data_IF_548236255961
#
_entry.id   IF_548236255961
#
_cell.length_a   1.000
_cell.length_b   1.000
_cell.length_c   1.000
_cell.angle_alpha   90.00
_cell.angle_beta   90.00
_cell.angle_gamma   90.00
#
_symmetry.space_group_name_H-M   'P 1'
#
loop_
_entity.id
_entity.type
_entity.pdbx_description
1 polymer ?
#
# COMPACT_ATOMS: atom_id res chain seq x y z
N UNK A 1 0.10 -3.60 -55.31
CA UNK A 1 0.63 -2.59 -54.26
C UNK A 1 -0.63 -2.21 -53.71
N UNK A 2 -0.45 -3.12 -52.11
CA UNK A 2 -1.07 -1.95 -51.13
C UNK A 2 -2.53 -3.00 -51.03
N UNK A 3 -3.01 -3.79 -50.31
CA UNK A 3 -4.41 -3.81 -49.16
C UNK A 3 -3.78 -3.57 -48.11
N UNK A 4 -4.74 -2.77 -47.29
CA UNK A 4 -4.82 -2.79 -45.76
C UNK A 4 -4.64 -3.66 -44.51
N UNK A 5 -3.77 -4.08 -43.86
CA UNK A 5 -4.06 -4.52 -42.58
C UNK A 5 -5.48 -3.60 -41.61
N UNK A 6 -6.30 -5.13 -41.59
CA UNK A 6 -7.07 -4.24 -40.58
C UNK A 6 -6.55 -4.13 -38.92
N UNK A 7 -6.54 -3.22 -38.19
CA UNK A 7 -6.53 -2.57 -36.92
C UNK A 7 -6.89 -3.77 -36.05
N UNK A 8 -5.94 -4.17 -35.51
CA UNK A 8 -6.77 -5.42 -34.09
C UNK A 8 -6.82 -4.61 -32.68
N UNK A 9 -8.25 -4.68 -32.55
CA UNK A 9 -8.27 -4.34 -31.81
C UNK A 9 -7.64 -4.75 -30.30
N UNK A 10 -7.32 -4.31 -29.37
CA UNK A 10 -6.24 -3.71 -28.26
C UNK A 10 -7.60 -4.26 -27.44
N UNK A 11 -7.63 -5.54 -26.57
CA UNK A 11 -8.46 -5.98 -25.43
C UNK A 11 -7.74 -6.40 -23.93
N UNK A 12 -8.08 -4.92 -23.43
CA UNK A 12 -6.99 -5.27 -21.91
C UNK A 12 -8.27 -6.37 -21.37
N UNK A 13 -7.58 -7.51 -21.11
CA UNK A 13 -8.09 -8.38 -19.81
C UNK A 13 -7.81 -8.12 -19.03
N UNK A 14 -7.89 -6.82 -18.04
CA UNK A 14 -7.96 -7.25 -16.38
C UNK A 14 -8.09 -8.60 -16.21
N UNK A 15 -7.00 -9.41 -15.84
CA UNK A 15 -7.08 -10.17 -14.63
C UNK A 15 -7.95 -9.32 -13.11
N UNK A 16 -9.02 -10.05 -13.27
CA UNK A 16 -9.77 -9.52 -12.34
C UNK A 16 -9.31 -9.01 -10.61
N UNK A 17 -8.61 -8.18 -10.81
CA UNK A 17 -8.38 -6.81 -9.07
C UNK A 17 -8.08 -6.06 -9.69
N UNK A 18 -8.52 -4.85 -10.07
CA UNK A 18 -8.67 -3.55 -10.08
C UNK A 18 -9.50 -2.55 -10.53
N UNK A 19 -10.06 -2.02 -9.88
CA UNK A 19 -11.65 -1.11 -9.73
C UNK A 19 -11.00 -0.53 -11.23
N UNK A 20 -11.74 -0.15 -12.08
CA UNK A 20 -12.17 0.60 -13.39
C UNK A 20 -11.89 1.96 -12.83
N UNK A 21 -10.53 2.92 -12.96
CA UNK A 21 -11.52 4.81 -13.51
C UNK A 21 -10.36 4.75 -14.71
N UNK A 22 -11.29 5.15 -15.62
CA UNK A 22 -10.57 5.62 -17.39
C UNK A 22 -9.83 6.57 -16.79
N UNK A 23 -8.63 6.95 -17.01
CA UNK A 23 -8.14 8.01 -16.90
C UNK A 23 -7.94 8.62 -18.63
N UNK A 24 -8.57 9.65 -19.35
CA UNK A 24 -8.32 9.97 -20.89
C UNK A 24 -7.00 10.92 -20.40
N UNK A 25 -5.73 11.11 -21.11
CA UNK A 25 -4.71 12.38 -21.57
C UNK A 25 -4.62 12.10 -22.78
N UNK A 26 -4.19 12.99 -23.34
CA UNK A 26 -2.93 14.03 -23.13
C UNK A 26 -3.06 14.99 -23.80
N UNK A 27 -1.98 16.00 -22.93
CA UNK A 27 -0.93 17.42 -23.13
C UNK A 27 -1.47 18.65 -23.50
N UNK A 28 -0.94 19.53 -22.92
CA UNK A 28 0.39 20.85 -23.40
C UNK A 28 0.83 21.64 -22.02
N UNK A 29 1.83 21.71 -22.08
CA UNK A 29 2.91 22.50 -21.67
C UNK A 29 2.43 23.76 -21.28
N UNK A 30 3.16 24.61 -20.28
CA UNK A 30 4.04 26.01 -20.16
C UNK A 30 4.64 26.39 -18.97
N UNK A 31 6.22 26.83 -18.89
CA UNK A 31 6.84 27.02 -18.16
C UNK A 31 6.80 28.10 -17.85
N UNK A 32 6.83 28.83 -16.06
CA UNK A 32 7.12 29.90 -15.41
C UNK A 32 7.84 29.42 -13.82
N UNK A 33 9.36 30.09 -14.00
CA UNK A 33 9.61 30.81 -13.36
C UNK A 33 8.91 31.16 -11.79
N UNK A 34 9.57 30.67 -10.86
CA UNK A 34 10.53 30.93 -9.99
C UNK A 34 10.54 32.24 -9.22
N UNK A 35 10.83 32.05 -7.62
CA UNK A 35 10.78 33.07 -6.67
C UNK A 35 11.48 32.08 -5.42
N UNK A 36 12.54 32.66 -4.86
CA UNK A 36 13.28 32.28 -4.06
C UNK A 36 13.22 33.30 -3.12
N UNK A 37 13.03 33.17 -1.47
CA UNK A 37 12.82 33.93 -0.58
C UNK A 37 13.21 32.74 0.90
N UNK A 38 13.36 33.67 1.93
CA UNK A 38 14.96 32.64 2.61
C UNK A 38 14.46 32.26 3.94
N UNK A 39 15.03 32.23 4.72
CA UNK A 39 14.80 31.43 6.13
C UNK A 39 14.69 32.69 7.15
N UNK A 40 13.49 31.97 8.11
CA UNK A 40 13.63 33.08 9.21
C UNK A 40 14.54 32.83 10.69
N UNK A 41 14.71 33.13 11.12
CA UNK A 41 15.98 32.88 12.26
C UNK A 41 15.01 33.19 13.63
N UNK A 42 16.02 32.34 14.33
CA UNK A 42 16.04 32.35 15.89
C UNK A 42 16.33 33.45 16.53
N UNK A 43 15.30 33.76 17.32
CA UNK A 43 15.84 34.62 18.69
C UNK A 43 14.89 35.67 18.82
N UNK A 44 13.53 35.72 19.77
CA UNK A 44 13.59 36.55 20.69
C UNK A 44 12.63 35.97 22.26
N UNK A 45 13.90 36.25 23.26
CA UNK A 45 13.34 35.70 24.75
C UNK A 45 12.57 37.57 25.28
N UNK A 46 11.72 37.15 25.99
CA UNK A 46 11.11 38.07 27.49
C UNK A 46 9.71 37.49 28.24
N UNK A 47 9.67 38.18 29.14
CA UNK A 47 10.21 37.70 30.32
C UNK A 47 9.49 37.37 31.33
N UNK A 48 10.16 36.66 32.56
CA UNK A 48 9.57 36.05 33.63
C UNK A 48 8.47 36.80 34.89
N UNK A 49 7.69 36.35 34.72
CA UNK A 49 6.53 36.90 35.43
C UNK A 49 6.47 36.14 37.17
N UNK A 50 7.25 36.23 38.36
CA UNK A 50 6.95 35.66 39.12
C UNK A 50 5.48 36.45 39.88
N UNK A 51 4.88 35.61 40.51
CA UNK A 51 3.54 35.60 40.88
C UNK A 51 3.47 34.18 41.94
N UNK A 52 3.86 34.48 43.22
CA UNK A 52 3.49 33.43 44.28
C UNK A 52 1.75 33.85 44.57
N UNK A 53 1.20 32.68 44.89
CA UNK A 53 0.32 32.55 45.45
C UNK A 53 0.51 31.12 45.95
N UNK A 54 -0.13 30.99 47.69
CA UNK A 54 -0.34 30.07 48.39
C UNK A 54 -1.72 29.65 48.25
N UNK A 55 -1.83 28.62 48.48
CA UNK A 55 -3.03 27.21 49.33
C UNK A 55 -3.95 27.31 48.84
N UNK A 56 -4.50 26.15 48.22
CA UNK A 56 -5.43 25.11 49.20
C UNK A 56 -5.46 23.91 48.55
N UNK A 57 -4.93 22.84 49.45
CA UNK A 57 -5.10 21.45 49.09
C UNK A 57 -6.66 20.87 48.34
N UNK A 58 -6.86 21.18 47.81
CA UNK A 58 -7.85 19.41 47.33
C UNK A 58 -7.29 19.00 46.38
N UNK A 59 -6.40 17.55 46.52
CA UNK A 59 -5.99 16.18 45.33
C UNK A 59 -7.52 16.05 45.19
N UNK A 60 -7.92 16.76 43.72
CA UNK A 60 -8.94 15.95 42.73
C UNK A 60 -7.89 15.16 42.27
N UNK A 61 -7.52 13.48 42.94
CA UNK A 61 -7.65 12.40 42.32
C UNK A 61 -8.72 12.34 40.94
N UNK A 62 -8.59 13.21 40.17
CA UNK A 62 -9.16 13.13 38.41
C UNK A 62 -9.13 11.47 38.00
N UNK A 63 -9.99 10.61 38.51
CA UNK A 63 -10.11 9.07 38.01
C UNK A 63 -9.63 9.57 36.52
N UNK A 64 -8.61 9.35 36.00
CA UNK A 64 -8.71 8.75 34.25
C UNK A 64 -9.72 8.21 34.28
N UNK A 65 -10.17 7.89 33.28
CA UNK A 65 -11.42 7.49 32.68
C UNK A 65 -10.35 5.83 32.39
N UNK A 66 -11.01 5.00 32.28
CA UNK A 66 -10.47 3.71 32.18
C UNK A 66 -10.57 3.12 30.85
N UNK A 67 -11.10 4.19 30.26
CA UNK A 67 -11.23 3.66 29.06
C UNK A 67 -9.84 3.24 27.82
N UNK A 68 -9.71 2.01 27.34
CA UNK A 68 -8.56 1.68 26.43
C UNK A 68 -8.17 2.99 25.40
N UNK A 69 -6.89 3.20 24.63
CA UNK A 69 -7.08 4.19 24.17
C UNK A 69 -7.07 3.69 22.58
N UNK A 70 -8.09 4.04 21.24
CA UNK A 70 -7.72 3.92 19.85
C UNK A 70 -7.13 2.83 19.62
N UNK A 71 -5.59 3.34 19.86
CA UNK A 71 -4.57 2.32 19.30
C UNK A 71 -4.71 1.20 20.41
N UNK A 72 -4.99 1.11 21.55
CA UNK A 72 -5.21 -0.37 22.43
C UNK A 72 -6.13 -0.86 21.53
N UNK A 73 -6.98 -0.36 21.40
CA UNK A 73 -8.29 -1.46 20.70
C UNK A 73 -7.88 -1.66 19.30
N UNK A 74 -7.26 -1.27 18.58
CA UNK A 74 -7.07 -1.65 17.63
C UNK A 74 -6.23 -2.73 17.27
N UNK A 75 -5.04 -2.56 18.31
CA UNK A 75 -3.85 -3.52 18.18
C UNK A 75 -4.41 -5.06 18.62
N UNK A 76 -5.37 -4.60 19.09
CA UNK A 76 -6.19 -6.14 20.05
C UNK A 76 -6.69 -6.89 19.04
N UNK A 77 -7.23 -6.22 17.87
CA UNK A 77 -8.00 -6.37 17.00
C UNK A 77 -7.08 -6.73 15.44
N UNK A 78 -5.97 -6.62 15.21
CA UNK A 78 -5.13 -7.14 14.45
C UNK A 78 -3.92 -7.92 14.45
N UNK A 79 -3.95 -7.68 15.96
CA UNK A 79 -2.31 -8.42 16.23
C UNK A 79 -2.14 -9.93 15.59
N UNK A 80 -3.24 -11.00 15.64
CA UNK A 80 -3.32 -11.94 15.16
C UNK A 80 -2.84 -12.01 13.38
N UNK A 81 -2.58 -10.60 12.95
CA UNK A 81 -2.97 -10.49 11.52
C UNK A 81 -1.11 -10.41 11.06
N UNK A 82 -0.70 -9.65 12.20
CA UNK A 82 0.73 -9.20 12.28
C UNK A 82 1.55 -10.16 12.22
N UNK A 83 2.84 -9.85 11.92
CA UNK A 83 3.94 -10.71 11.90
C UNK A 83 4.48 -10.72 13.02
N UNK A 84 4.84 -11.99 13.58
CA UNK A 84 5.63 -11.86 14.90
C UNK A 84 6.52 -11.41 15.45
N UNK A 85 6.49 -10.19 17.04
CA UNK A 85 6.90 -9.59 17.28
C UNK A 85 6.75 -7.88 16.38
N UNK A 86 6.02 -7.53 15.40
CA UNK A 86 5.62 -6.49 14.82
C UNK A 86 4.63 -5.69 15.47
N UNK A 87 4.08 -6.27 16.87
CA UNK A 87 2.43 -6.07 17.62
C UNK A 87 3.33 -3.92 18.35
N UNK A 88 4.61 -4.21 19.24
CA UNK A 88 5.01 -3.10 19.56
C UNK A 88 5.37 -2.07 18.82
N UNK A 89 5.88 -2.07 17.53
CA UNK A 89 6.12 -1.14 16.44
C UNK A 89 4.82 -1.04 15.64
N UNK A 90 3.42 -1.57 15.35
CA UNK A 90 2.04 -1.40 14.90
C UNK A 90 1.74 -0.45 16.04
N UNK A 91 1.74 -0.54 17.13
CA UNK A 91 1.44 -0.19 18.76
C UNK A 91 1.67 1.56 18.60
N UNK A 92 2.95 1.28 18.42
CA UNK A 92 3.62 2.93 18.72
C UNK A 92 3.03 4.13 17.15
N UNK A 93 3.40 3.22 16.18
CA UNK A 93 2.70 4.13 14.66
C UNK A 93 0.88 4.57 14.96
N UNK A 94 0.42 3.72 15.95
CA UNK A 94 -0.98 4.25 16.08
C UNK A 94 -1.36 5.19 16.76
N UNK A 95 -0.64 5.26 18.38
CA UNK A 95 -0.25 6.07 19.12
C UNK A 95 -0.01 7.57 18.15
N UNK A 96 1.40 7.40 17.33
CA UNK A 96 1.82 8.78 16.81
C UNK A 96 0.58 9.25 16.28
N UNK A 97 -0.86 8.72 15.41
CA UNK A 97 -1.56 8.60 14.80
C UNK A 97 -2.27 7.80 14.98
N UNK A 98 -3.66 8.40 15.94
CA UNK A 98 -4.95 7.45 16.69
C UNK A 98 -5.89 7.78 15.48
N UNK A 99 -5.69 5.97 15.15
CA UNK A 99 -6.25 5.66 14.22
C UNK A 99 -7.20 4.09 14.86
N UNK A 100 -8.17 3.77 14.28
CA UNK A 100 -9.16 2.64 14.56
C UNK A 100 -8.96 1.91 13.40
N UNK A 101 -8.16 0.35 13.58
CA UNK A 101 -8.00 -0.69 12.69
C UNK A 101 -8.93 -1.68 12.39
N UNK A 102 -9.86 -1.76 11.58
CA UNK A 102 -10.74 -3.12 11.43
C UNK A 102 -10.23 -3.86 10.30
N UNK A 103 -9.81 -5.20 10.60
CA UNK A 103 -9.91 -6.23 9.89
C UNK A 103 -11.00 -6.90 9.08
N UNK A 104 -10.75 -6.86 7.87
CA UNK A 104 -12.40 -7.23 6.90
C UNK A 104 -11.86 -7.85 6.08
N UNK A 105 -13.19 -8.84 5.63
CA UNK A 105 -13.16 -10.08 4.89
C UNK A 105 -12.91 -9.36 3.36
N UNK A 106 -11.88 -10.43 2.19
CA UNK A 106 -11.18 -9.59 1.24
C UNK A 106 -12.48 -9.28 0.21
N UNK A 107 -12.07 -7.93 -0.21
CA UNK A 107 -12.79 -7.53 -1.07
C UNK A 107 -11.79 -7.18 -2.33
N UNK A 108 -12.42 -8.01 -3.56
CA UNK A 108 -11.46 -7.43 -5.22
C UNK A 108 -11.31 -6.32 -5.56
N UNK A 109 -11.84 -5.41 -4.86
CA UNK A 109 -11.70 -3.93 -5.52
C UNK A 109 -10.67 -3.12 -4.81
N UNK A 110 -10.29 -3.36 -3.48
CA UNK A 110 -9.22 -2.72 -2.45
C UNK A 110 -8.91 -3.64 -1.43
N UNK A 111 -7.46 -3.68 -1.37
CA UNK A 111 -6.80 -4.24 0.03
C UNK A 111 -6.73 -3.55 1.16
N UNK A 112 -6.78 -2.22 1.33
CA UNK A 112 -7.26 -1.25 2.25
C UNK A 112 -7.92 -0.09 2.19
N UNK A 113 -8.52 0.58 3.37
CA UNK A 113 -9.28 1.85 2.96
C UNK A 113 -9.00 2.49 4.16
N UNK A 114 -8.12 4.15 3.93
CA UNK A 114 -8.25 5.04 5.26
C UNK A 114 -9.80 5.54 5.27
N UNK A 115 -10.24 6.34 6.07
CA UNK A 115 -11.75 7.11 6.33
C UNK A 115 -11.51 7.98 7.52
N UNK A 116 -12.09 9.40 7.29
CA UNK A 116 -12.09 10.36 8.69
C UNK A 116 -13.19 10.85 8.05
N UNK A 117 -14.35 10.67 9.43
CA UNK A 117 -15.37 11.20 9.94
C UNK A 117 -15.24 12.11 10.38
N UNK A 118 -16.10 12.98 10.31
CA UNK A 118 -16.47 14.55 10.86
C UNK A 118 -16.57 14.35 12.11
N UNK A 119 -15.80 15.10 12.96
CA UNK A 119 -16.55 15.35 14.27
C UNK A 119 -15.86 14.06 15.01
N UNK A 120 -15.12 12.67 14.40
CA UNK A 120 -14.48 11.82 15.42
C UNK A 120 -12.66 12.30 15.58
N UNK A 121 -12.68 11.79 16.57
CA UNK A 121 -10.97 12.22 17.05
C UNK A 121 -9.85 11.57 16.61
N UNK A 122 -10.34 10.55 15.91
CA UNK A 122 -9.21 9.51 15.16
C UNK A 122 -10.42 9.08 13.98
N UNK A 123 -9.23 8.48 12.84
CA UNK A 123 -9.46 8.06 11.88
C UNK A 123 -9.71 6.57 11.95
N UNK A 124 -9.87 6.06 10.65
CA UNK A 124 -10.52 4.33 10.63
C UNK A 124 -10.36 3.97 9.55
N UNK A 125 -9.30 3.05 9.31
CA UNK A 125 -8.64 1.92 8.62
C UNK A 125 -9.59 0.58 8.46
N UNK A 126 -9.51 0.40 7.33
CA UNK A 126 -9.89 -1.21 7.31
C UNK A 126 -8.84 -2.05 6.48
N UNK A 127 -8.45 -3.18 6.34
CA UNK A 127 -7.89 -3.84 6.17
C UNK A 127 -8.41 -5.37 5.60
N UNK A 128 -8.06 -5.74 4.41
CA UNK A 128 -8.34 -7.41 4.26
C UNK A 128 -7.65 -8.33 5.12
N UNK A 129 -8.28 -8.96 5.45
CA UNK A 129 -7.61 -10.29 6.04
C UNK A 129 -6.75 -11.08 4.83
N UNK A 130 -5.59 -11.82 5.08
CA UNK A 130 -5.32 -12.25 3.68
C UNK A 130 -3.89 -13.76 4.91
N UNK A 131 -3.70 -14.39 4.01
CA UNK A 131 -2.90 -15.70 4.11
C UNK A 131 -1.32 -15.17 4.28
N UNK A 132 -0.98 -13.60 4.74
CA UNK A 132 0.13 -13.63 4.42
C UNK A 132 0.25 -11.99 5.43
N UNK A 133 0.99 -12.13 6.56
CA UNK A 133 0.77 -10.74 8.09
C UNK A 133 1.93 -9.70 7.07
N UNK A 134 3.05 -10.02 6.48
CA UNK A 134 3.88 -9.19 6.05
C UNK A 134 2.98 -8.24 5.16
N UNK A 135 2.13 -8.78 4.10
CA UNK A 135 1.65 -7.77 3.17
C UNK A 135 0.21 -7.44 3.75
N UNK A 136 -0.56 -7.95 4.44
CA UNK A 136 -1.64 -7.25 5.57
C UNK A 136 -0.68 -6.13 6.70
N UNK A 137 0.39 -5.93 6.88
CA UNK A 137 1.57 -4.75 7.68
C UNK A 137 1.98 -3.81 6.51
N UNK A 138 1.86 -4.39 5.42
CA UNK A 138 2.47 -3.08 4.63
C UNK A 138 0.68 -2.34 3.77
N UNK A 139 -0.14 -2.89 3.95
CA UNK A 139 -1.16 -2.57 4.19
C UNK A 139 -2.01 -1.62 5.02
N UNK A 140 -1.93 -1.94 5.76
CA UNK A 140 -1.90 -1.12 7.08
C UNK A 140 -0.83 -0.08 7.03
N UNK A 141 0.55 -0.19 6.92
CA UNK A 141 1.17 0.99 6.64
C UNK A 141 0.72 2.24 5.53
N UNK A 142 0.62 1.64 4.58
CA UNK A 142 -0.21 2.11 3.16
C UNK A 142 -1.19 3.12 3.93
N UNK A 143 -2.24 2.56 4.50
CA UNK A 143 -3.61 3.68 4.79
C UNK A 143 -2.87 4.14 5.53
N UNK A 144 -1.92 3.72 6.97
CA UNK A 144 -1.77 4.95 7.67
C UNK A 144 -0.82 6.01 7.25
N UNK A 145 0.03 5.75 6.07
CA UNK A 145 0.51 7.25 5.04
C UNK A 145 -0.36 7.84 4.60
N UNK A 146 -1.91 7.43 5.02
CA UNK A 146 -3.06 8.44 4.37
C UNK A 146 -3.42 9.10 5.23
N UNK A 147 -3.45 8.70 6.38
CA UNK A 147 -3.65 9.04 7.89
C UNK A 147 -2.71 9.78 8.07
N UNK A 148 -1.43 9.69 8.45
CA UNK A 148 -0.78 11.16 8.33
C UNK A 148 -0.71 12.25 7.90
N UNK A 149 -1.38 12.12 6.26
CA UNK A 149 -1.42 13.03 5.28
C UNK A 149 -2.58 13.86 5.93
N UNK A 150 -3.62 13.21 5.80
CA UNK A 150 -4.86 13.91 6.25
C UNK A 150 -4.68 14.69 7.99
N UNK A 151 -3.97 13.73 8.85
CA UNK A 151 -3.40 14.73 9.88
C UNK A 151 -2.82 15.70 10.15
N UNK A 152 -1.75 15.70 8.83
CA UNK A 152 -0.95 16.39 8.73
C UNK A 152 -1.19 17.95 8.06
N UNK A 153 -2.23 17.63 6.87
CA UNK A 153 -2.35 18.66 5.74
C UNK A 153 -3.84 19.17 5.70
N UNK A 154 -4.19 20.48 5.88
CA UNK A 154 -5.12 20.84 6.39
C UNK A 154 -6.49 21.20 4.94
N UNK A 155 -5.60 20.77 3.55
CA UNK A 155 -6.27 21.00 2.38
C UNK A 155 -6.12 19.62 1.69
N UNK A 156 -7.07 19.23 0.60
CA UNK A 156 -7.73 18.12 0.25
C UNK A 156 -6.32 17.75 -0.71
N UNK A 157 -5.47 16.72 -0.26
CA UNK A 157 -3.98 16.27 -1.51
C UNK A 157 -4.70 15.19 -2.29
N UNK A 158 -3.66 14.88 -3.26
CA UNK A 158 -3.91 14.16 -4.26
C UNK A 158 -3.78 13.07 -4.03
N UNK A 159 -4.46 11.87 -3.85
CA UNK A 159 -4.04 10.30 -3.67
C UNK A 159 -2.80 9.94 -4.06
N UNK A 160 -1.78 9.38 -2.95
CA UNK A 160 -0.77 8.89 -3.82
C UNK A 160 0.52 9.79 -4.12
N UNK A 161 -0.08 11.24 -3.62
CA UNK A 161 0.64 12.25 -4.32
C UNK A 161 2.40 12.67 -3.45
N UNK A 162 2.84 13.44 -3.37
CA UNK A 162 4.40 13.50 -3.40
C UNK A 162 4.32 13.70 -1.59
N UNK A 163 3.35 14.08 -1.00
CA UNK A 163 3.33 14.03 0.24
C UNK A 163 2.83 12.57 0.92
N UNK A 164 2.09 11.77 0.11
CA UNK A 164 1.52 10.17 0.28
C UNK A 164 3.19 9.52 0.45
N UNK A 165 3.80 9.63 -0.76
CA UNK A 165 5.06 8.86 -0.84
C UNK A 165 6.20 8.88 -0.17
N UNK A 166 6.06 10.63 0.37
CA UNK A 166 7.27 10.94 1.61
C UNK A 166 6.88 10.12 2.80
N UNK A 167 5.40 10.32 3.05
CA UNK A 167 5.27 9.83 4.18
C UNK A 167 5.31 7.87 4.69
N UNK A 168 4.80 7.36 3.23
CA UNK A 168 4.76 5.80 2.68
C UNK A 168 6.22 5.64 3.04
N UNK A 169 6.91 6.25 2.47
CA UNK A 169 8.55 6.11 2.24
C UNK A 169 9.00 6.24 3.69
N UNK A 170 8.96 7.29 4.59
CA UNK A 170 9.34 7.12 5.85
C UNK A 170 8.74 5.28 7.24
N UNK A 171 7.15 5.37 6.92
CA UNK A 171 7.22 4.45 7.14
C UNK A 171 7.93 2.90 6.99
N UNK A 172 8.30 2.79 5.42
CA UNK A 172 8.90 2.15 5.00
C UNK A 172 10.06 1.47 5.69
N UNK A 173 10.81 2.90 5.62
CA UNK A 173 12.33 2.84 5.84
C UNK A 173 12.12 2.51 7.06
N UNK A 174 11.45 3.07 8.07
CA UNK A 174 11.25 2.25 9.89
C UNK A 174 10.51 1.11 9.84
N UNK A 175 10.39 0.42 8.54
CA UNK A 175 9.88 -1.16 8.69
C UNK A 175 10.84 -1.69 8.46
N UNK A 176 11.95 -1.32 7.48
CA UNK A 176 12.75 -2.45 6.58
C UNK A 176 14.04 -2.69 7.85
N UNK A 177 14.28 -1.47 9.04
CA UNK A 177 15.18 -1.85 9.59
C UNK A 177 14.49 -2.54 10.64
N UNK A 178 13.37 -3.22 10.83
CA UNK A 178 12.86 -3.91 11.99
C UNK A 178 13.75 -5.69 12.01
N UNK A 179 13.70 -5.95 13.05
CA UNK A 179 14.42 -7.34 13.45
C UNK A 179 13.37 -8.23 13.48
N UNK A 180 11.80 -7.88 13.67
CA UNK A 180 10.87 -9.25 12.52
C UNK A 180 10.70 -9.34 11.51
N UNK A 181 11.43 -8.87 10.38
CA UNK A 181 11.64 -9.04 9.13
C UNK A 181 12.59 -9.54 8.87
N UNK A 182 12.40 -10.55 7.84
CA UNK A 182 13.32 -11.27 7.64
C UNK A 182 13.99 -10.79 6.18
N UNK A 183 15.61 -11.09 6.46
CA UNK A 183 16.59 -10.49 5.90
C UNK A 183 16.44 -9.86 4.41
N UNK A 184 16.02 -11.05 3.90
CA UNK A 184 15.73 -10.68 2.27
C UNK A 184 14.28 -9.70 1.73
N UNK A 185 13.18 -9.89 2.70
CA UNK A 185 12.47 -8.78 2.52
C UNK A 185 12.33 -7.73 3.26
N UNK A 186 13.57 -7.58 4.31
CA UNK A 186 13.92 -5.96 4.44
C UNK A 186 14.59 -5.32 3.36
N UNK A 187 15.27 -5.93 2.68
CA UNK A 187 16.68 -5.80 1.48
C UNK A 187 14.89 -4.97 0.76
N UNK A 188 13.93 -6.22 0.18
CA UNK A 188 13.23 -5.65 -0.48
C UNK A 188 12.11 -4.25 -0.40
N UNK A 189 11.66 -3.96 1.08
CA UNK A 189 11.22 -3.23 1.39
C UNK A 189 11.87 -2.04 1.74
N UNK A 190 13.38 -2.09 2.15
CA UNK A 190 13.82 -0.60 1.56
C UNK A 190 13.82 -0.38 0.41
N UNK A 191 14.17 -1.20 -0.90
CA UNK A 191 14.03 -0.78 -2.52
C UNK A 191 13.28 -0.43 -2.41
N UNK A 192 11.73 -0.74 -1.86
CA UNK A 192 10.20 -0.24 -2.49
C UNK A 192 10.15 1.20 -1.90
N UNK A 193 10.65 1.72 -0.70
CA UNK A 193 10.96 2.78 0.46
C UNK A 193 11.47 3.72 -0.78
N UNK A 194 12.40 3.71 -1.76
CA UNK A 194 12.81 4.76 -2.63
C UNK A 194 12.21 5.37 -3.29
N UNK A 195 11.32 4.63 -4.19
CA UNK A 195 10.17 4.98 -5.04
C UNK A 195 8.85 4.24 -4.84
N UNK A 196 8.20 4.76 -3.63
CA UNK A 196 7.26 3.72 -3.21
C UNK A 196 5.99 4.15 -3.94
N UNK A 197 5.29 2.24 -4.51
CA UNK A 197 4.02 2.59 -5.57
C UNK A 197 2.70 2.65 -4.52
N UNK A 198 1.95 3.04 -5.61
CA UNK A 198 0.13 3.03 -5.01
C UNK A 198 0.13 1.83 -4.60
N UNK A 199 0.38 0.65 -5.16
CA UNK A 199 0.05 -1.01 -4.62
C UNK A 199 1.09 -1.20 -5.15
N UNK A 200 1.71 -2.40 -4.22
CA UNK A 200 2.75 -3.37 -4.15
C UNK A 200 2.42 -4.37 -5.12
N UNK A 201 1.83 -4.04 -5.69
CA UNK A 201 1.43 -5.00 -7.07
C UNK A 201 2.66 -4.76 -8.20
N UNK A 202 2.81 -3.42 -8.63
CA UNK A 202 3.69 -2.73 -9.58
C UNK A 202 5.39 -3.13 -9.31
N UNK A 203 5.34 -3.54 -8.01
CA UNK A 203 6.86 -3.87 -7.60
C UNK A 203 7.13 -5.20 -7.73
N UNK A 204 7.09 -5.97 -8.54
CA UNK A 204 7.67 -7.64 -9.13
C UNK A 204 8.75 -7.47 -8.21
N UNK A 205 9.63 -7.22 -7.58
CA UNK A 205 10.98 -7.05 -6.69
C UNK A 205 10.00 -8.14 -5.31
N UNK A 206 9.34 -7.07 -5.14
CA UNK A 206 8.81 -6.93 -3.57
C UNK A 206 7.67 -8.21 -3.55
N UNK A 207 7.00 -8.34 -4.81
CA UNK A 207 5.78 -9.44 -4.34
C UNK A 207 6.53 -10.46 -4.42
N UNK A 208 7.72 -10.84 -5.41
CA UNK A 208 8.55 -12.17 -5.12
C UNK A 208 9.13 -12.06 -3.52
N UNK A 209 9.47 -11.39 -2.89
CA UNK A 209 10.22 -11.73 -1.33
C UNK A 209 8.81 -12.04 -0.70
N UNK A 210 7.60 -11.34 -1.02
CA UNK A 210 6.83 -11.55 0.07
C UNK A 210 5.78 -12.98 -0.24
N UNK A 211 5.21 -13.49 -1.62
CA UNK A 211 4.98 -14.53 -1.71
C UNK A 211 5.77 -15.52 -1.01
N UNK A 212 7.13 -15.63 -0.44
CA UNK A 212 7.93 -16.70 0.46
C UNK A 212 6.82 -16.90 1.96
N UNK A 213 6.02 -15.85 2.11
CA UNK A 213 5.22 -15.67 3.52
C UNK A 213 3.80 -16.11 2.94
N UNK A 214 3.37 -16.83 1.94
CA UNK A 214 2.12 -16.52 1.41
C UNK A 214 1.58 -17.63 2.13
N UNK A 215 0.97 -18.14 3.11
CA UNK A 215 0.18 -19.52 3.54
C UNK A 215 -1.58 -19.99 2.67
N UNK A 216 -1.59 -19.60 1.97
CA UNK A 216 -3.42 -19.70 1.61
C UNK A 216 -3.37 -20.00 -0.08
N UNK A 217 -2.40 -19.04 -0.94
CA UNK A 217 -2.06 -19.38 -2.36
C UNK A 217 -0.58 -19.87 -2.67
N UNK A 218 -0.85 -20.99 -2.91
CA UNK A 218 0.32 -21.71 -4.04
C UNK A 218 0.32 -21.69 -5.15
N UNK A 219 -0.29 -21.10 -5.89
CA UNK A 219 -0.82 -20.89 -6.96
C UNK A 219 0.66 -20.76 -7.87
N UNK A 220 1.38 -20.88 -9.14
CA UNK A 220 2.40 -20.19 -10.28
C UNK A 220 2.21 -19.17 -10.42
N UNK A 221 3.22 -18.13 -10.44
CA UNK A 221 3.33 -17.15 -11.39
C UNK A 221 3.29 -17.59 -12.70
N UNK A 222 3.38 -16.15 -13.25
CA UNK A 222 3.55 -16.60 -15.02
C UNK A 222 5.32 -16.26 -15.32
N UNK A 223 5.45 -16.08 -14.59
CA UNK A 223 6.98 -16.25 -14.70
C UNK A 223 8.05 -17.47 -14.01
N UNK A 224 7.01 -18.14 -13.50
CA UNK A 224 8.07 -19.63 -13.42
C UNK A 224 7.23 -20.62 -14.52
N UNK A 225 6.88 -20.15 -15.66
CA UNK A 225 6.54 -20.80 -16.74
C UNK A 225 6.69 -21.00 -17.81
N UNK A 226 7.53 -21.77 -18.37
CA UNK A 226 8.28 -22.14 -19.58
C UNK A 226 7.69 -21.22 -21.01
N UNK A 227 8.83 -20.18 -21.77
CA UNK A 227 8.05 -19.97 -22.87
C UNK A 227 7.32 -20.99 -24.03
N UNK A 228 5.80 -20.37 -23.76
CA UNK A 228 4.82 -21.58 -24.92
C UNK A 228 3.76 -22.38 -24.33
N UNK A 229 4.07 -22.11 -22.68
CA UNK A 229 3.11 -22.96 -21.81
C UNK A 229 1.78 -22.40 -21.78
N UNK A 230 0.47 -22.80 -22.17
CA UNK A 230 -0.70 -22.86 -21.68
C UNK A 230 -1.35 -22.74 -20.24
N UNK A 231 -1.44 -21.40 -20.10
CA UNK A 231 -1.86 -21.37 -18.85
C UNK A 231 -3.62 -20.79 -18.47
N UNK A 232 -4.35 -20.37 -17.55
CA UNK A 232 -5.49 -19.96 -16.86
C UNK A 232 -5.01 -18.66 -16.12
N UNK A 233 -5.78 -17.81 -16.27
CA UNK A 233 -5.56 -16.66 -14.63
C UNK A 233 -6.92 -16.67 -13.75
N UNK A 234 -8.04 -17.01 -14.65
CA UNK A 234 -9.27 -17.01 -14.44
C UNK A 234 -9.70 -18.46 -14.12
N UNK A 235 -9.30 -19.37 -14.79
CA UNK A 235 -9.72 -20.81 -14.76
C UNK A 235 -10.58 -20.71 -16.10
N UNK A 236 -10.74 -19.81 -17.01
CA UNK A 236 -11.31 -19.27 -18.36
C UNK A 236 -10.90 -19.86 -19.63
N UNK A 237 -9.91 -18.49 -19.15
CA UNK A 237 -9.11 -17.93 -20.87
C UNK A 237 -7.75 -18.37 -20.82
N UNK A 238 -8.04 -19.49 -21.82
CA UNK A 238 -6.59 -19.99 -21.69
C UNK A 238 -5.58 -19.20 -22.71
N UNK A 239 -4.20 -18.40 -21.83
CA UNK A 239 -3.27 -17.98 -22.37
C UNK A 239 -2.30 -18.92 -22.86
N UNK A 240 -1.19 -18.62 -23.95
CA UNK A 240 -0.20 -19.10 -24.15
C UNK A 240 1.09 -17.99 -23.44
N UNK A 241 1.98 -18.16 -22.99
CA UNK A 241 3.26 -17.50 -22.29
C UNK A 241 3.89 -16.80 -23.21
N UNK A 242 4.50 -15.87 -23.71
CA UNK A 242 5.34 -15.17 -24.46
C UNK A 242 6.54 -14.82 -23.33
N UNK A 243 6.95 -14.05 -24.07
CA UNK A 243 8.68 -13.53 -23.68
C UNK A 243 8.26 -12.22 -22.66
N UNK A 244 9.11 -12.09 -21.66
CA UNK A 244 9.31 -10.85 -20.99
C UNK A 244 9.37 -9.38 -21.80
N UNK A 245 8.69 -8.99 -21.94
CA UNK A 245 8.47 -7.43 -22.73
C UNK A 245 8.13 -6.11 -21.83
N UNK A 246 9.42 -5.61 -21.73
CA UNK A 246 9.89 -4.64 -20.28
C UNK A 246 9.30 -4.84 -18.94
N UNK A 247 8.26 -4.68 -18.35
CA UNK A 247 7.38 -4.95 -16.96
C UNK A 247 6.47 -5.85 -17.21
N UNK A 248 6.06 -6.55 -18.71
CA UNK A 248 4.81 -7.07 -18.63
C UNK A 248 5.29 -8.56 -19.94
N UNK A 249 4.89 -9.43 -19.44
CA UNK A 249 4.75 -11.00 -20.22
C UNK A 249 4.13 -11.00 -21.31
N UNK A 250 4.11 -10.61 -22.33
CA UNK A 250 3.68 -10.72 -23.47
C UNK A 250 2.99 -12.47 -23.58
N UNK A 251 1.33 -12.39 -23.50
CA UNK A 251 0.52 -13.49 -24.04
C UNK A 251 -0.24 -13.97 -24.96
N UNK A 252 -0.48 -14.61 -25.74
CA UNK A 252 -1.13 -14.99 -26.63
C UNK A 252 -2.70 -15.59 -26.66
N UNK A 253 -3.77 -15.38 -26.96
CA UNK A 253 -5.01 -16.09 -26.55
C UNK A 253 -5.47 -16.47 -27.88
N UNK A 254 -6.81 -17.40 -27.72
CA UNK A 254 -7.25 -18.49 -28.14
C UNK A 254 -7.17 -18.33 -29.84
N UNK A 255 -7.34 -17.00 -29.88
CA UNK A 255 -7.52 -16.19 -31.44
C UNK A 255 -6.47 -15.68 -31.76
N UNK A 256 -5.70 -15.66 -31.04
CA UNK A 256 -4.18 -14.43 -31.65
C UNK A 256 -4.23 -13.72 -31.09
N UNK A 257 -5.21 -13.08 -29.94
CA UNK A 257 -5.40 -11.54 -29.34
C UNK A 257 -4.38 -11.78 -28.43
N UNK A 258 -3.31 -11.09 -28.34
CA UNK A 258 -2.51 -10.12 -27.40
C UNK A 258 -2.57 -9.39 -26.15
N UNK A 259 -2.02 -10.38 -25.27
CA UNK A 259 -1.83 -10.02 -23.92
C UNK A 259 -1.22 -9.55 -23.06
N UNK A 260 -0.93 -8.80 -22.08
CA UNK A 260 -0.05 -8.20 -21.59
C UNK A 260 -0.35 -8.45 -19.95
N UNK A 261 0.57 -9.87 -19.08
CA UNK A 261 0.23 -9.84 -18.28
C UNK A 261 1.48 -9.06 -17.14
N UNK A 262 1.15 -9.48 -15.71
CA UNK A 262 1.93 -9.04 -14.97
C UNK A 262 3.08 -10.25 -14.51
N UNK A 263 4.15 -10.27 -14.39
CA UNK A 263 5.25 -10.93 -14.36
C UNK A 263 4.51 -12.06 -13.12
N UNK A 264 4.38 -11.78 -11.85
CA UNK A 264 3.61 -11.96 -10.93
C UNK A 264 2.32 -12.93 -11.03
N UNK A 265 1.53 -12.62 -11.72
CA UNK A 265 0.37 -12.92 -11.70
C UNK A 265 -0.24 -14.32 -11.17
N UNK A 266 -0.98 -14.85 -10.52
CA UNK A 266 -1.21 -16.07 -10.83
C UNK A 266 -1.98 -16.92 -11.41
N UNK A 267 -1.40 -18.05 -12.16
CA UNK A 267 -1.93 -19.23 -12.79
C UNK A 267 -1.92 -20.06 -12.61
N UNK A 268 -3.15 -20.66 -13.52
CA UNK A 268 -2.97 -22.65 -13.27
C UNK A 268 -2.39 -22.67 -14.61
N UNK A 269 -1.61 -24.12 -14.80
CA UNK A 269 -1.28 -24.44 -15.77
C UNK A 269 -2.31 -25.14 -16.45
N UNK A 270 -2.55 -25.36 -17.82
CA UNK A 270 -3.54 -26.02 -18.70
C UNK A 270 -2.89 -26.79 -19.57
N UNK A 271 -3.26 -28.69 -19.18
CA UNK A 271 -2.17 -29.45 -20.27
C UNK A 271 -4.07 -29.81 -21.10
N UNK A 272 -3.67 -30.23 -22.20
CA UNK A 272 -4.36 -30.95 -23.09
C UNK A 272 -4.55 -32.37 -22.83
N UNK A 273 -5.79 -32.64 -22.83
CA UNK A 273 -6.35 -33.90 -21.77
C UNK A 273 -5.51 -34.74 -23.18
N UNK A 274 -5.18 -35.51 -23.11
CA UNK A 274 -4.86 -36.96 -23.94
C UNK A 274 -5.71 -37.78 -24.34
#
# INVERSE_FOLDING_TARGET
>A
MAQASPLSHQGELFAASTSRERFKSPITSRRGRGDVSPPLTFGEQLPLGLGTARSNGHDIVLGESRQPSIATVSIRRVRSYLPTGAEPFVMRLLREVPTEVVPVESRESKHGDFTKEAGTPYGRITVNVCGNSYRFLLTLLHELAHARVAARYRRRIKPHGPQWKDEFARLLFRLSRQHFLPGRLSGAVHRHALDPKSTDEYDTALQLELRRYDTTDQRLMVTELDVGTKFSLDGNTVLRRGELIRRRIRCTGPKGQIYSVLPVARVETVYDRK
#
